data_IF_029393643882
#
_entry.id   IF_029393643882
#
_cell.length_a   1.000
_cell.length_b   1.000
_cell.length_c   1.000
_cell.angle_alpha   90.00
_cell.angle_beta   90.00
_cell.angle_gamma   90.00
#
_symmetry.space_group_name_H-M   'P 1'
#
loop_
_entity.id
_entity.type
_entity.pdbx_description
1 polymer ?
#
# COMPACT_ATOMS: atom_id res chain seq x y z
N UNK A 1 1.89 17.42 -15.96
CA UNK A 1 1.53 16.06 -15.27
C UNK A 1 2.30 16.32 -14.00
N UNK A 2 2.18 15.57 -13.02
CA UNK A 2 3.51 15.46 -12.36
C UNK A 2 3.99 14.35 -12.32
N UNK A 3 5.41 14.11 -12.49
CA UNK A 3 5.33 12.72 -12.85
C UNK A 3 5.95 12.25 -11.46
N UNK A 4 5.64 10.40 -11.77
CA UNK A 4 5.28 9.47 -10.80
C UNK A 4 6.98 9.51 -9.47
N UNK A 5 7.29 9.85 -8.23
CA UNK A 5 7.68 9.63 -7.96
C UNK A 5 8.77 8.31 -8.03
N UNK A 6 10.26 8.69 -7.98
CA UNK A 6 10.58 6.84 -7.54
C UNK A 6 10.33 6.67 -6.42
N UNK A 7 10.48 5.13 -6.30
CA UNK A 7 10.33 4.70 -5.02
C UNK A 7 11.59 5.38 -4.08
N UNK A 8 11.18 5.08 -2.75
CA UNK A 8 12.33 5.94 -1.33
C UNK A 8 13.19 4.38 -1.00
N UNK A 9 14.18 4.50 -0.55
CA UNK A 9 15.17 3.62 0.39
C UNK A 9 14.22 2.99 0.91
N UNK A 10 14.83 1.21 1.09
CA UNK A 10 14.04 0.56 2.27
C UNK A 10 14.02 1.31 3.47
N UNK A 11 13.01 1.27 4.02
CA UNK A 11 12.94 1.26 5.75
C UNK A 11 14.10 0.19 6.56
N UNK A 12 14.76 0.35 8.12
CA UNK A 12 15.97 0.14 8.39
C UNK A 12 15.47 -1.67 9.32
N UNK A 13 14.28 -1.71 9.07
CA UNK A 13 13.65 -3.13 9.79
C UNK A 13 12.41 -3.49 8.84
N UNK A 14 11.64 -4.49 8.66
CA UNK A 14 10.19 -4.57 8.25
C UNK A 14 9.75 -3.83 9.34
N UNK A 15 8.65 -3.36 8.54
CA UNK A 15 7.51 -2.57 8.90
C UNK A 15 5.96 -3.31 8.68
N UNK A 16 5.57 -3.14 9.68
CA UNK A 16 4.03 -3.10 9.35
C UNK A 16 3.47 -1.56 9.06
N UNK A 17 2.61 -1.74 8.02
CA UNK A 17 1.38 -0.24 8.14
C UNK A 17 0.67 -0.52 8.54
N UNK A 18 0.10 -0.39 9.71
CA UNK A 18 -0.52 -0.10 10.52
C UNK A 18 -2.30 0.23 10.79
N UNK A 19 -2.18 1.10 9.59
CA UNK A 19 -3.49 1.76 8.85
C UNK A 19 -3.17 2.67 7.63
N UNK A 20 -3.69 1.53 6.45
CA UNK A 20 -3.85 2.08 4.92
C UNK A 20 -5.29 1.60 4.66
N UNK A 21 -6.01 2.55 3.45
CA UNK A 21 -6.81 1.72 2.58
C UNK A 21 -6.86 1.14 1.54
N UNK A 22 -6.15 0.19 0.98
CA UNK A 22 -5.45 -0.38 -0.38
C UNK A 22 -6.82 -0.35 -1.12
N UNK A 23 -8.03 0.18 -1.33
CA UNK A 23 -9.17 0.02 -2.00
C UNK A 23 -8.89 1.76 -2.55
N UNK A 24 -8.55 2.80 -1.83
CA UNK A 24 -8.76 4.27 -1.96
C UNK A 24 -7.48 4.27 -2.62
N UNK A 25 -6.34 3.32 -2.28
CA UNK A 25 -5.11 3.02 -3.17
C UNK A 25 -5.17 2.85 -4.78
N UNK A 26 -6.59 1.79 -5.18
CA UNK A 26 -6.82 1.52 -6.60
C UNK A 26 -6.87 0.18 -6.29
N UNK A 27 -6.29 -0.78 -5.24
CA UNK A 27 -5.99 -1.81 -4.79
C UNK A 27 -7.45 -2.73 -4.94
N UNK A 28 -8.41 -2.45 -5.96
CA UNK A 28 -10.13 -3.07 -5.85
C UNK A 28 -10.05 -4.71 -6.19
N UNK A 29 -8.67 -5.18 -6.60
CA UNK A 29 -9.05 -6.76 -6.96
C UNK A 29 -7.50 -7.21 -6.34
N UNK A 30 -7.79 -8.68 -6.15
CA UNK A 30 -6.66 -9.34 -5.60
C UNK A 30 -4.98 -9.07 -5.99
N UNK A 31 -5.07 -9.19 -7.38
CA UNK A 31 -4.17 -9.01 -8.36
C UNK A 31 -3.78 -7.47 -8.01
N UNK A 32 -4.68 -6.13 -8.21
CA UNK A 32 -4.27 -5.23 -7.87
C UNK A 32 -3.67 -4.67 -6.08
N UNK A 33 -4.25 -5.78 -4.79
CA UNK A 33 -3.60 -5.81 -3.86
C UNK A 33 -2.41 -6.23 -3.90
N UNK A 34 -1.99 -7.18 -4.12
CA UNK A 34 -0.31 -8.46 -3.89
C UNK A 34 0.17 -7.48 -5.40
N UNK A 35 -0.46 -6.67 -6.14
CA UNK A 35 1.11 -5.41 -7.17
C UNK A 35 1.29 -4.52 -5.78
N UNK A 36 0.00 -3.66 -4.57
CA UNK A 36 0.30 -2.91 -4.21
C UNK A 36 1.46 -2.90 -3.19
N UNK A 37 1.08 -4.74 -2.36
CA UNK A 37 2.04 -4.85 -1.54
C UNK A 37 3.28 -5.12 -2.19
N UNK A 38 3.64 -5.97 -3.23
CA UNK A 38 4.74 -6.21 -3.91
C UNK A 38 5.52 -4.77 -3.98
N UNK A 39 5.38 -3.59 -4.20
CA UNK A 39 5.74 -2.46 -4.20
C UNK A 39 6.11 -1.84 -2.82
N UNK A 40 4.90 -2.44 -1.90
CA UNK A 40 5.19 -1.39 -0.31
C UNK A 40 6.82 -2.51 0.43
N UNK A 41 6.59 -3.88 0.24
CA UNK A 41 7.67 -4.96 0.48
C UNK A 41 9.00 -4.33 -0.27
N UNK A 42 9.30 -3.88 -1.52
CA UNK A 42 10.29 -3.40 -2.08
C UNK A 42 10.95 -2.51 -1.05
N UNK A 43 10.14 -1.61 -0.37
CA UNK A 43 10.71 -0.69 0.25
C UNK A 43 10.52 -0.90 1.85
N UNK A 44 10.14 -2.10 2.65
CA UNK A 44 10.24 -2.42 3.95
C UNK A 44 8.84 -2.71 4.53
N UNK A 45 8.27 -2.15 4.26
CA UNK A 45 6.97 -2.13 4.28
C UNK A 45 6.12 -3.96 4.09
N UNK A 46 6.17 -4.74 5.03
CA UNK A 46 5.82 -6.67 4.79
C UNK A 46 4.67 -6.52 5.44
N UNK A 47 3.77 -6.17 5.84
CA UNK A 47 2.50 -6.25 6.25
C UNK A 47 1.52 -4.64 6.85
N UNK A 48 0.17 -5.62 6.02
CA UNK A 48 -0.27 -4.00 5.70
C UNK A 48 -1.78 -4.28 6.57
N UNK A 49 -2.64 -3.34 7.47
CA UNK A 49 -3.54 -3.45 7.72
C UNK A 49 -4.51 -2.20 7.09
N UNK A 50 -5.21 -3.27 6.38
CA UNK A 50 -6.58 -1.91 5.30
C UNK A 50 -7.66 -2.19 5.95
N UNK A 51 -8.06 -0.91 6.30
CA UNK A 51 -9.23 -0.30 7.05
C UNK A 51 -10.30 -0.07 6.27
N UNK A 52 -11.80 -0.04 6.40
CA UNK A 52 -13.04 -0.59 5.56
C UNK A 52 -13.83 0.39 6.73
N UNK A 53 -14.43 0.81 6.11
CA UNK A 53 -15.83 1.34 6.82
C UNK A 53 -16.96 0.49 6.01
N UNK A 54 -18.46 1.02 6.96
CA UNK A 54 -19.73 0.60 6.07
C UNK A 54 -19.46 1.41 5.06
N UNK A 55 -18.84 2.56 4.80
CA UNK A 55 -18.77 3.10 3.36
C UNK A 55 -18.22 2.82 2.17
N UNK A 56 -18.31 3.59 0.83
CA UNK A 56 -17.12 3.16 -0.09
C UNK A 56 -16.28 4.29 0.24
N UNK A 57 -15.21 3.92 0.03
CA UNK A 57 -13.85 4.53 0.20
C UNK A 57 -13.59 6.20 -0.46
N UNK A 58 -13.47 7.24 -0.09
CA UNK A 58 -13.58 8.49 -0.82
C UNK A 58 -12.82 8.81 -1.67
#
# INVERSE_FOLDING_TARGET
MKPTPLPPEPLPAPTVDAHTHLDACGATTPELAAAAMDRAAAVGVTRAITVADDLPSA
#
